data_IF_137022016737
#
_entry.id   IF_137022016737
#
_cell.length_a   1.000
_cell.length_b   1.000
_cell.length_c   1.000
_cell.angle_alpha   90.00
_cell.angle_beta   90.00
_cell.angle_gamma   90.00
#
_symmetry.space_group_name_H-M   'P 1'
#
loop_
_entity.id
_entity.type
_entity.pdbx_description
1 polymer ?
#
# COMPACT_ATOMS: atom_id res chain seq x y z
N UNK A 1 -22.21 4.47 25.60
CA UNK A 1 -21.03 5.46 25.58
C UNK A 1 -19.58 4.85 24.58
N UNK A 2 -19.29 5.01 23.58
CA UNK A 2 -18.59 4.77 22.39
C UNK A 2 -17.24 4.91 23.13
N UNK A 3 -16.39 3.58 23.10
CA UNK A 3 -15.13 3.60 23.41
C UNK A 3 -14.49 3.71 22.82
N UNK A 4 -13.54 5.47 22.62
CA UNK A 4 -12.68 5.38 22.09
C UNK A 4 -11.30 4.77 22.07
N UNK A 5 -11.25 4.49 20.84
CA UNK A 5 -10.04 3.80 20.46
C UNK A 5 -8.68 4.56 20.08
N UNK A 6 -7.78 4.72 21.24
CA UNK A 6 -6.54 5.29 21.23
C UNK A 6 -6.08 4.68 20.21
N UNK A 7 -5.47 5.34 19.44
CA UNK A 7 -4.67 5.06 17.95
C UNK A 7 -2.98 4.10 18.52
N UNK A 8 -2.61 3.35 17.97
CA UNK A 8 -1.73 2.64 18.73
C UNK A 8 -0.11 2.95 18.70
N UNK A 9 0.05 4.14 17.51
CA UNK A 9 1.06 5.02 17.67
C UNK A 9 1.50 6.15 18.81
N UNK A 10 -0.01 6.14 20.00
CA UNK A 10 0.60 7.09 21.04
C UNK A 10 1.12 6.15 22.27
N UNK A 11 1.09 4.78 22.24
CA UNK A 11 1.73 3.80 22.80
C UNK A 11 3.24 4.13 22.73
N UNK A 12 3.92 3.62 21.61
CA UNK A 12 5.29 4.35 21.56
C UNK A 12 6.11 5.52 21.70
N UNK A 13 5.53 6.43 21.96
CA UNK A 13 5.53 7.42 22.80
C UNK A 13 5.73 7.73 23.80
N UNK A 14 5.77 6.98 24.36
CA UNK A 14 5.17 6.86 25.97
C UNK A 14 6.43 6.01 27.23
N UNK A 15 7.20 5.62 26.13
CA UNK A 15 8.40 4.73 26.48
C UNK A 15 9.65 5.79 26.56
N UNK A 16 10.12 5.97 27.77
CA UNK A 16 11.72 6.84 27.05
C UNK A 16 13.03 6.53 26.29
N UNK A 17 13.69 6.55 25.48
CA UNK A 17 14.27 6.20 24.47
C UNK A 17 15.25 5.37 25.64
N UNK A 18 15.84 5.52 26.40
CA UNK A 18 16.84 5.16 27.52
C UNK A 18 16.27 3.47 27.93
N UNK A 19 14.82 3.63 28.17
CA UNK A 19 14.16 2.18 28.77
C UNK A 19 14.35 1.63 27.93
N UNK A 20 13.78 1.60 26.53
CA UNK A 20 13.65 1.08 25.58
C UNK A 20 14.93 0.78 25.10
N UNK A 21 16.56 1.29 25.04
CA UNK A 21 17.52 0.71 24.85
C UNK A 21 17.66 -0.59 26.09
N UNK A 22 17.62 -0.16 27.12
CA UNK A 22 17.91 -0.98 28.10
C UNK A 22 16.82 -2.28 28.26
N UNK A 23 15.93 -2.67 27.91
CA UNK A 23 14.89 -3.61 27.18
C UNK A 23 15.36 -4.41 26.44
N UNK A 24 15.83 -3.61 25.01
CA UNK A 24 16.17 -4.31 24.14
C UNK A 24 17.80 -5.00 24.27
N UNK A 25 18.64 -4.54 24.75
CA UNK A 25 19.57 -4.99 25.38
C UNK A 25 19.79 -6.38 26.49
N UNK A 26 18.68 -6.18 27.19
CA UNK A 26 17.67 -7.66 28.54
C UNK A 26 17.64 -8.12 27.23
N UNK A 27 16.73 -8.09 26.49
CA UNK A 27 15.97 -9.05 25.65
C UNK A 27 17.26 -9.84 24.39
N UNK A 28 18.65 -9.04 24.10
CA UNK A 28 19.35 -9.04 23.17
C UNK A 28 20.26 -10.43 24.00
N UNK A 29 20.43 -10.30 25.32
CA UNK A 29 21.36 -11.54 26.23
C UNK A 29 20.58 -13.02 26.31
N UNK A 30 19.34 -12.44 26.01
CA UNK A 30 18.82 -14.13 25.62
C UNK A 30 18.57 -14.48 24.27
N UNK A 31 19.07 -13.76 23.17
CA UNK A 31 19.25 -14.30 22.17
C UNK A 31 20.72 -15.19 21.40
N UNK A 32 20.47 -15.84 20.43
CA UNK A 32 21.53 -17.00 19.93
C UNK A 32 21.89 -15.92 18.59
N UNK A 33 21.48 -15.03 18.33
CA UNK A 33 21.79 -14.01 17.17
C UNK A 33 21.13 -12.93 16.94
N UNK A 34 21.81 -11.74 16.25
CA UNK A 34 21.51 -10.87 16.09
C UNK A 34 21.24 -10.43 14.57
N UNK A 35 20.47 -10.20 13.94
CA UNK A 35 19.97 -10.11 12.44
C UNK A 35 19.85 -8.46 12.62
N UNK A 36 20.61 -7.77 11.71
CA UNK A 36 20.87 -6.75 11.36
C UNK A 36 19.73 -7.02 9.92
N UNK A 37 18.94 -5.80 9.40
CA UNK A 37 18.32 -5.87 8.16
C UNK A 37 18.72 -3.71 7.51
N UNK A 38 19.37 -4.04 6.40
CA UNK A 38 19.29 -2.68 5.95
C UNK A 38 20.85 -1.82 5.91
N UNK A 39 21.29 -1.40 5.09
CA UNK A 39 22.23 -0.56 5.67
C UNK A 39 22.61 0.94 5.93
N UNK A 40 21.45 1.20 6.56
CA UNK A 40 21.17 2.36 7.57
C UNK A 40 21.24 1.46 9.05
N UNK A 41 22.70 1.81 9.78
CA UNK A 41 22.40 1.66 11.15
C UNK A 41 21.92 3.25 11.60
N UNK A 42 21.13 2.73 12.59
CA UNK A 42 21.15 4.26 13.55
C UNK A 42 21.70 4.18 14.64
N UNK A 43 22.08 4.92 15.76
CA UNK A 43 22.79 4.68 16.74
C UNK A 43 21.87 4.07 17.87
N UNK A 44 20.46 3.61 18.14
CA UNK A 44 20.13 2.42 18.82
C UNK A 44 21.02 1.20 18.44
N UNK A 45 20.91 0.83 16.51
CA UNK A 45 21.37 0.04 16.46
C UNK A 45 22.82 -0.64 16.34
N UNK A 46 23.52 0.40 16.98
CA UNK A 46 24.96 0.28 17.31
C UNK A 46 25.19 0.05 18.32
N UNK A 47 24.00 0.89 18.82
CA UNK A 47 24.53 0.35 20.98
C UNK A 47 24.26 -1.39 20.85
N UNK A 48 23.18 -2.03 20.37
CA UNK A 48 23.02 -3.22 20.14
C UNK A 48 23.90 -4.09 19.58
N UNK A 49 24.34 -3.66 18.71
CA UNK A 49 25.49 -4.58 17.68
C UNK A 49 26.61 -4.81 19.14
N UNK A 50 27.19 -3.26 19.15
CA UNK A 50 28.25 -3.33 20.26
C UNK A 50 28.20 -4.37 21.58
N UNK A 51 26.38 -4.34 22.15
CA UNK A 51 26.23 -4.91 23.27
C UNK A 51 26.60 -6.61 22.72
N UNK A 52 25.67 -6.74 21.23
CA UNK A 52 25.94 -8.37 20.98
C UNK A 52 27.51 -9.37 20.70
N UNK A 53 28.02 -8.16 20.21
CA UNK A 53 29.95 -8.55 20.52
C UNK A 53 30.13 -8.60 21.74
N UNK A 54 30.10 -7.60 22.33
CA UNK A 54 30.36 -7.81 24.04
C UNK A 54 29.82 -9.41 25.08
N UNK A 55 28.50 -9.83 24.04
CA UNK A 55 27.95 -10.71 24.71
C UNK A 55 28.31 -11.61 23.78
N UNK A 56 29.28 -11.87 22.84
CA UNK A 56 29.48 -13.29 21.90
C UNK A 56 29.01 -13.59 21.22
N UNK A 57 27.71 -12.55 20.89
CA UNK A 57 26.25 -12.80 19.64
C UNK A 57 27.23 -12.72 18.61
N UNK A 58 26.84 -13.62 17.72
CA UNK A 58 27.05 -13.45 16.30
C UNK A 58 25.95 -12.72 15.78
N UNK A 59 26.72 -11.33 15.26
CA UNK A 59 25.92 -10.43 14.39
C UNK A 59 26.04 -10.87 12.79
N UNK A 60 24.39 -10.87 12.21
CA UNK A 60 24.04 -11.55 10.74
C UNK A 60 23.65 -10.02 10.18
N UNK A 61 24.85 -9.24 9.00
CA UNK A 61 24.08 -8.47 8.69
C UNK A 61 23.45 -9.27 6.90
N UNK A 62 22.13 -8.45 7.22
CA UNK A 62 21.62 -8.87 5.57
C UNK A 62 20.68 -7.65 4.46
N UNK A 63 20.87 -7.62 3.25
CA UNK A 63 20.19 -6.63 2.75
C UNK A 63 18.88 -6.07 3.68
N UNK A 64 18.66 -4.81 3.15
CA UNK A 64 17.25 -4.67 3.85
C UNK A 64 15.47 -5.63 3.09
N UNK A 65 14.77 -5.83 3.91
CA UNK A 65 13.87 -6.40 3.19
C UNK A 65 13.19 -5.04 2.48
N UNK A 66 13.30 -5.52 1.34
CA UNK A 66 12.39 -4.71 -0.13
C UNK A 66 11.15 -5.45 0.44
N UNK A 67 10.46 -4.70 1.21
CA UNK A 67 8.78 -5.33 1.14
C UNK A 67 8.52 -4.74 -0.50
N UNK A 68 8.66 -5.58 -1.59
CA UNK A 68 7.78 -5.50 -2.45
C UNK A 68 6.39 -5.20 -2.43
N UNK A 69 6.02 -3.51 -2.12
CA UNK A 69 4.60 -3.19 -2.36
C UNK A 69 3.74 -4.68 -3.26
N UNK A 70 3.02 -5.50 -2.61
CA UNK A 70 2.14 -6.16 -3.51
C UNK A 70 1.26 -5.55 -4.63
N UNK A 71 1.36 -6.01 -5.82
CA UNK A 71 1.27 -4.46 -6.67
C UNK A 71 -0.29 -4.63 -6.50
N UNK A 72 -0.27 -3.21 -6.97
CA UNK A 72 -2.11 -2.16 -6.62
C UNK A 72 -2.60 -2.72 -7.29
N UNK A 73 -4.23 -3.16 -7.59
CA UNK A 73 -5.15 -3.50 -8.47
C UNK A 73 -5.32 -2.47 -9.58
N UNK A 74 -5.22 -2.63 -11.05
CA UNK A 74 -5.02 -1.14 -11.84
C UNK A 74 -6.86 -1.83 -12.63
N UNK A 75 -7.22 -0.97 -12.84
CA UNK A 75 -8.59 -0.96 -13.52
C UNK A 75 -7.67 -0.01 -15.37
N UNK A 76 -8.65 -0.38 -16.53
CA UNK A 76 -8.15 0.26 -17.48
C UNK A 76 -9.90 1.06 -17.77
N UNK A 77 -9.76 2.39 -18.67
CA UNK A 77 -10.68 3.34 -18.67
C UNK A 77 -9.99 3.88 -19.99
N UNK A 78 -11.17 4.29 -20.78
CA UNK A 78 -10.66 5.31 -21.36
C UNK A 78 -11.83 6.29 -21.43
N UNK A 79 -11.46 7.69 -22.46
CA UNK A 79 -12.22 8.76 -21.90
C UNK A 79 -13.75 8.14 -23.28
N UNK A 80 -15.06 8.44 -22.61
CA UNK A 80 -15.92 8.78 -23.19
C UNK A 80 -16.06 9.34 -24.26
N UNK A 81 -16.86 8.94 -25.73
CA UNK A 81 -16.34 9.65 -26.97
C UNK A 81 -15.28 10.76 -27.24
N UNK A 82 -14.25 9.97 -26.43
CA UNK A 82 -12.42 10.89 -26.44
C UNK A 82 -12.58 12.63 -25.91
N UNK A 83 -13.86 12.52 -24.59
CA UNK A 83 -13.99 13.91 -24.12
C UNK A 83 -13.93 13.47 -22.81
N UNK A 84 -12.55 14.10 -21.62
CA UNK A 84 -12.51 13.75 -20.38
C UNK A 84 -13.72 14.12 -19.61
N UNK A 85 -14.49 14.91 -20.04
CA UNK A 85 -15.28 15.69 -18.93
C UNK A 85 -16.60 14.86 -19.26
N UNK A 86 -16.54 13.66 -19.89
CA UNK A 86 -17.60 12.79 -20.36
C UNK A 86 -17.62 11.70 -19.37
N UNK A 87 -16.56 11.60 -18.30
CA UNK A 87 -16.17 10.51 -17.64
C UNK A 87 -15.34 9.23 -18.34
N UNK A 88 -14.75 7.95 -17.40
CA UNK A 88 -14.34 7.44 -18.57
C UNK A 88 -15.07 5.43 -18.38
N UNK A 89 -15.15 5.13 -19.25
CA UNK A 89 -15.89 4.20 -20.33
C UNK A 89 -14.80 2.90 -19.45
N UNK A 90 -15.01 1.77 -18.55
CA UNK A 90 -13.91 0.81 -18.20
C UNK A 90 -14.13 -0.44 -18.70
N UNK A 91 -12.82 -1.16 -18.86
CA UNK A 91 -12.92 -2.27 -19.31
C UNK A 91 -13.45 -3.17 -18.45
N UNK A 92 -14.50 -4.00 -19.26
CA UNK A 92 -15.75 -5.30 -18.36
C UNK A 92 -15.31 -6.15 -19.14
N UNK A 93 -15.58 -7.49 -18.17
CA UNK A 93 -15.76 -8.77 -18.89
C UNK A 93 -17.16 -8.89 -19.56
N UNK A 94 -17.80 -10.08 -19.45
CA UNK A 94 -18.81 -10.51 -20.32
C UNK A 94 -19.76 -10.23 -19.76
N UNK A 95 -19.95 -10.57 -18.05
CA UNK A 95 -20.99 -10.36 -17.30
C UNK A 95 -21.35 -8.77 -16.96
N UNK A 96 -19.97 -8.19 -17.64
CA UNK A 96 -20.48 -6.52 -16.84
C UNK A 96 -19.35 -6.06 -16.02
N UNK A 97 -18.75 -6.69 -15.25
CA UNK A 97 -17.90 -6.44 -14.11
C UNK A 97 -16.43 -5.76 -14.82
N UNK A 98 -16.13 -4.98 -14.09
CA UNK A 98 -14.81 -4.05 -14.33
C UNK A 98 -14.00 -4.76 -14.26
N UNK A 99 -13.12 -5.10 -14.99
CA UNK A 99 -12.11 -5.94 -15.04
C UNK A 99 -10.70 -5.24 -13.97
N UNK A 100 -10.51 -6.31 -13.31
CA UNK A 100 -9.05 -5.92 -12.20
C UNK A 100 -7.60 -6.66 -12.70
N UNK A 101 -7.21 -5.74 -12.95
CA UNK A 101 -5.16 -6.38 -13.32
C UNK A 101 -4.27 -5.84 -11.99
N UNK A 102 -3.52 -7.23 -11.80
CA UNK A 102 -2.44 -7.34 -10.88
C UNK A 102 -1.30 -6.18 -11.71
N UNK A 103 -1.62 -5.09 -11.15
CA UNK A 103 -0.64 -3.95 -10.99
C UNK A 103 -0.76 -3.65 -13.44
N UNK A 104 0.01 -2.02 -13.52
CA UNK A 104 0.01 -1.70 -14.69
C UNK A 104 0.27 -2.55 -15.94
N UNK A 105 1.60 -3.27 -15.50
CA UNK A 105 2.67 -4.36 -16.53
C UNK A 105 1.49 -5.41 -16.87
N UNK A 106 0.54 -6.04 -16.11
CA UNK A 106 -0.72 -6.64 -16.60
C UNK A 106 -1.87 -6.42 -17.11
N UNK A 107 -1.86 -5.16 -16.65
CA UNK A 107 -3.22 -4.48 -17.76
C UNK A 107 -2.56 -3.83 -19.22
N UNK A 108 -1.12 -3.89 -19.55
CA UNK A 108 -0.79 -3.24 -20.70
C UNK A 108 -0.32 -4.94 -21.67
N UNK A 109 0.18 -6.14 -20.51
CA UNK A 109 0.13 -6.99 -21.78
C UNK A 109 -1.09 -7.43 -22.06
N UNK A 110 -2.43 -7.33 -21.49
CA UNK A 110 -3.66 -7.94 -21.46
C UNK A 110 -4.06 -7.08 -22.82
N UNK A 111 -3.45 -5.42 -22.88
CA UNK A 111 -4.26 -5.03 -23.95
C UNK A 111 -3.68 -4.89 -25.11
N UNK A 112 -2.57 -5.68 -25.17
CA UNK A 112 -1.29 -5.75 -26.34
C UNK A 112 -1.64 -7.45 -26.85
N UNK A 113 -2.15 -8.07 -26.08
CA UNK A 113 -2.99 -9.51 -26.40
C UNK A 113 -4.11 -9.07 -27.27
N UNK A 114 -4.96 -8.51 -26.95
CA UNK A 114 -6.11 -7.79 -27.56
C UNK A 114 -6.00 -7.31 -28.48
N UNK A 115 -4.82 -7.12 -29.18
CA UNK A 115 -4.74 -6.14 -30.59
C UNK A 115 -4.76 -4.62 -30.74
N UNK A 116 -4.74 -4.30 -29.15
CA UNK A 116 -5.12 -2.84 -28.86
C UNK A 116 -3.59 -2.38 -29.82
N UNK A 117 -3.55 -1.20 -30.42
CA UNK A 117 -2.31 -0.35 -31.04
C UNK A 117 -1.75 0.36 -29.80
N UNK A 118 -1.04 0.69 -30.23
CA UNK A 118 -0.16 1.75 -29.58
C UNK A 118 -0.64 3.25 -29.60
N UNK A 119 -1.06 3.37 -30.71
CA UNK A 119 -1.66 5.17 -30.94
C UNK A 119 -2.89 4.65 -30.24
N UNK A 120 -4.09 3.83 -29.69
CA UNK A 120 -5.13 3.39 -29.22
C UNK A 120 -4.41 3.71 -28.07
N UNK A 121 -3.64 3.16 -27.54
CA UNK A 121 -2.72 3.10 -26.45
C UNK A 121 -2.59 4.31 -25.28
N UNK A 122 -2.67 5.52 -26.18
CA UNK A 122 -2.80 7.08 -25.86
C UNK A 122 -3.75 7.25 -24.85
N UNK A 123 -4.81 6.97 -25.43
CA UNK A 123 -6.17 7.44 -24.90
C UNK A 123 -6.81 6.36 -23.98
N UNK A 124 -6.33 5.41 -23.61
CA UNK A 124 -6.15 4.44 -22.25
C UNK A 124 -5.56 5.07 -21.23
N UNK A 125 -6.70 5.05 -20.50
CA UNK A 125 -6.12 5.77 -18.78
C UNK A 125 -6.37 4.81 -17.99
N UNK A 126 -5.25 4.37 -17.29
CA UNK A 126 -4.68 3.20 -16.14
C UNK A 126 -5.04 3.74 -14.85
N UNK A 127 -5.28 2.87 -13.91
CA UNK A 127 -6.01 3.76 -12.90
C UNK A 127 -5.56 2.82 -11.35
N UNK A 128 -4.80 3.02 -10.62
CA UNK A 128 -4.14 2.25 -9.53
C UNK A 128 -5.06 2.66 -8.48
N UNK A 129 -5.74 1.49 -7.75
CA UNK A 129 -6.22 1.46 -6.29
C UNK A 129 -5.73 2.13 -5.74
N UNK A 130 -6.26 2.83 -4.71
CA UNK A 130 -6.13 3.98 -3.56
C UNK A 130 -6.11 3.19 -2.13
N UNK A 131 -6.92 1.92 -2.30
CA UNK A 131 -6.79 1.48 -1.09
C UNK A 131 -8.14 0.50 -1.29
N UNK A 132 -8.77 0.06 0.04
CA UNK A 132 -9.91 -1.07 -0.25
C UNK A 132 -11.20 -0.72 0.58
N UNK A 133 -12.77 -0.45 -0.18
CA UNK A 133 -13.56 -0.48 0.13
C UNK A 133 -13.64 -0.48 2.01
N UNK A 134 -14.32 0.31 2.86
CA UNK A 134 -14.62 -0.50 4.70
C UNK A 134 -15.84 -1.09 4.46
N UNK A 135 -16.96 -1.44 3.02
CA UNK A 135 -17.84 -1.43 3.31
C UNK A 135 -17.86 -2.99 2.62
N UNK A 136 -17.14 -3.29 1.37
CA UNK A 136 -17.10 -4.52 0.91
C UNK A 136 -15.85 -5.25 0.56
N UNK A 137 -14.62 -4.72 1.39
CA UNK A 137 -13.48 -4.63 1.28
C UNK A 137 -13.03 -4.83 -0.37
N UNK A 138 -13.44 -4.88 -1.20
CA UNK A 138 -13.04 -4.09 -2.82
C UNK A 138 -12.10 -3.26 -3.24
N UNK A 139 -11.17 -3.26 -4.10
CA UNK A 139 -10.38 -1.93 -4.19
C UNK A 139 -11.06 -1.06 -4.63
N UNK A 140 -10.95 0.39 -3.72
CA UNK A 140 -11.21 1.57 -4.25
C UNK A 140 -10.16 2.60 -5.14
N UNK A 141 -10.89 2.82 -5.85
CA UNK A 141 -10.07 3.93 -6.96
C UNK A 141 -10.39 5.44 -7.06
N UNK A 142 -9.62 6.46 -7.37
CA UNK A 142 -10.30 8.16 -7.62
C UNK A 142 -11.48 7.91 -8.43
N UNK A 143 -12.05 8.51 -7.75
CA UNK A 143 -13.73 9.00 -8.44
C UNK A 143 -13.17 9.69 -9.73
N UNK A 144 -14.18 9.64 -10.39
CA UNK A 144 -14.70 10.44 -11.67
C UNK A 144 -15.40 11.48 -11.90
N UNK A 145 -16.10 11.26 -10.89
CA UNK A 145 -17.26 12.22 -10.43
C UNK A 145 -16.71 13.92 -9.53
N UNK A 146 -16.71 14.68 -9.95
CA UNK A 146 -16.21 15.72 -8.78
C UNK A 146 -17.32 15.85 -7.79
N UNK A 147 -16.58 16.38 -6.70
CA UNK A 147 -16.99 16.37 -5.46
C UNK A 147 -17.03 15.14 -4.80
N UNK A 148 -16.76 13.96 -5.25
CA UNK A 148 -16.24 12.50 -4.36
C UNK A 148 -14.81 11.84 -4.84
N UNK A 149 -14.45 11.33 -3.75
CA UNK A 149 -12.92 10.86 -3.81
C UNK A 149 -12.40 10.09 -4.89
N UNK A 150 -13.45 9.12 -4.29
CA UNK A 150 -13.31 7.45 -4.32
C UNK A 150 -14.69 6.85 -4.81
N UNK A 151 -14.86 6.06 -5.91
CA UNK A 151 -15.32 5.10 -6.39
C UNK A 151 -14.97 3.51 -6.07
N UNK A 152 -16.26 2.68 -6.42
CA UNK A 152 -15.97 1.29 -5.65
C UNK A 152 -17.36 0.81 -6.72
N UNK A 153 -16.45 0.00 -7.30
CA UNK A 153 -17.35 -0.79 -8.38
C UNK A 153 -18.34 -2.09 -8.29
N UNK A 154 -18.03 -2.40 -6.86
CA UNK A 154 -18.58 -3.43 -6.15
C UNK A 154 -19.81 -3.05 -5.72
N UNK A 155 -19.57 -1.68 -4.74
CA UNK A 155 -20.85 -1.26 -4.23
C UNK A 155 -21.71 0.08 -5.36
N UNK A 156 -21.22 0.28 -6.61
CA UNK A 156 -21.50 0.80 -7.90
C UNK A 156 -21.66 2.34 -6.78
N UNK A 157 -20.81 2.75 -5.76
CA UNK A 157 -20.72 3.81 -6.03
C UNK A 157 -19.60 4.68 -5.42
N UNK A 158 -20.06 6.21 -5.00
CA UNK A 158 -18.63 7.18 -5.13
C UNK A 158 -18.90 7.80 -3.65
N UNK A 159 -17.77 7.76 -3.14
CA UNK A 159 -17.53 8.32 -1.89
C UNK A 159 -17.08 9.37 -1.56
N UNK A 160 -16.94 9.88 -1.01
CA UNK A 160 -16.13 10.89 0.25
C UNK A 160 -15.37 10.52 0.99
N UNK A 161 -13.91 11.09 1.20
CA UNK A 161 -12.94 11.15 1.67
C UNK A 161 -13.31 10.20 3.05
N UNK A 162 -13.99 11.17 3.76
CA UNK A 162 -14.58 10.81 5.31
C UNK A 162 -15.23 9.76 5.60
N UNK A 163 -15.93 9.32 4.50
CA UNK A 163 -16.81 7.59 4.29
C UNK A 163 -15.95 6.65 4.09
N UNK A 164 -14.73 6.77 4.06
CA UNK A 164 -13.46 5.54 3.76
C UNK A 164 -12.95 6.10 5.11
N UNK A 165 -13.17 6.42 5.94
CA UNK A 165 -12.28 6.89 7.04
C UNK A 165 -10.94 6.79 7.04
N UNK A 166 -10.77 8.14 5.65
CA UNK A 166 -9.58 8.58 5.38
C UNK A 166 -9.76 10.21 5.87
N UNK A 167 -9.06 10.94 6.19
CA UNK A 167 -9.00 12.70 6.68
C UNK A 167 -8.27 12.79 5.22
N UNK A 168 -8.37 13.75 4.34
CA UNK A 168 -7.46 14.45 3.60
C UNK A 168 -6.59 15.20 4.33
#
# INVERSE_FOLDING_TARGET
>A
MPLRRTPISRFCSMIPPALALEFGQKLLAMCTRLVVYGDRISSGMSAEIMKAEELGIPVLQRPGLVLEEAPKPVIVGRCINGVTINGLEYLQNDDGEVLYFKGITAAKDYLREHEVTDEEMEDIVLRESVGTCIRCGDPLFPSDISGYAYQCFKCDEDFYAFEQGRNS
#
